data_IF_457811297567
#
_entry.id   IF_457811297567
#
_cell.length_a   1.000
_cell.length_b   1.000
_cell.length_c   1.000
_cell.angle_alpha   90.00
_cell.angle_beta   90.00
_cell.angle_gamma   90.00
#
_symmetry.space_group_name_H-M   'P 1'
#
loop_
_entity.id
_entity.type
_entity.pdbx_description
1 polymer ?
#
# COMPACT_ATOMS: atom_id res chain seq x y z
N UNK A 1 28.77 4.00 21.31
CA UNK A 1 27.35 3.99 21.04
C UNK A 1 27.21 4.64 19.96
N UNK A 2 27.06 4.77 18.55
CA UNK A 2 26.78 5.71 17.72
C UNK A 2 24.90 5.45 17.64
N UNK A 3 24.56 6.75 18.42
CA UNK A 3 23.21 6.80 17.74
C UNK A 3 23.03 7.62 16.33
N UNK A 4 22.93 6.00 15.40
CA UNK A 4 23.19 6.81 13.97
C UNK A 4 21.45 6.85 13.50
N UNK A 5 21.15 8.20 14.28
CA UNK A 5 20.10 8.95 14.20
C UNK A 5 20.01 9.86 13.52
N UNK A 6 20.00 9.90 11.81
CA UNK A 6 19.99 11.56 11.23
C UNK A 6 18.71 11.72 10.57
N UNK A 7 18.17 12.65 11.15
CA UNK A 7 17.21 13.37 10.04
C UNK A 7 16.69 13.45 8.92
N UNK A 8 17.77 13.37 8.33
CA UNK A 8 17.93 13.65 6.83
C UNK A 8 17.00 11.97 6.03
N UNK A 9 18.20 11.04 6.76
CA UNK A 9 17.73 9.60 6.75
C UNK A 9 16.58 9.58 7.15
N UNK A 10 15.64 9.75 8.23
CA UNK A 10 14.55 9.57 8.64
C UNK A 10 13.30 10.52 7.59
N UNK A 11 13.63 11.49 7.49
CA UNK A 11 12.88 12.31 6.05
C UNK A 11 12.66 11.09 4.97
N UNK A 12 13.75 10.45 4.09
CA UNK A 12 13.73 9.91 3.58
C UNK A 12 13.24 8.31 3.54
N UNK A 13 13.05 7.98 4.50
CA UNK A 13 12.52 6.81 5.08
C UNK A 13 10.86 7.09 5.29
N UNK A 14 10.31 7.84 5.55
CA UNK A 14 8.76 8.94 5.37
C UNK A 14 8.86 8.81 4.00
N UNK A 15 9.33 8.86 3.43
CA UNK A 15 9.04 9.12 1.46
C UNK A 15 8.88 7.82 0.92
N UNK A 16 10.06 7.03 1.08
CA UNK A 16 9.94 5.74 0.55
C UNK A 16 8.52 5.17 1.07
N UNK A 17 8.27 4.97 1.90
CA UNK A 17 7.06 4.89 2.59
C UNK A 17 5.75 5.30 2.28
N UNK A 18 5.47 6.45 2.03
CA UNK A 18 4.46 6.80 1.34
C UNK A 18 4.57 6.66 -0.12
N UNK A 19 5.54 6.63 -0.71
CA UNK A 19 5.54 6.30 -2.27
C UNK A 19 5.23 4.82 -2.21
N UNK A 20 5.53 4.00 -1.77
CA UNK A 20 5.32 2.44 -1.08
C UNK A 20 3.77 2.45 -1.13
N UNK A 21 3.38 3.11 -0.61
CA UNK A 21 1.82 2.82 -0.21
C UNK A 21 1.00 3.67 -1.29
N UNK A 22 1.65 4.66 -1.77
CA UNK A 22 1.15 5.63 -2.96
C UNK A 22 0.46 6.71 -2.20
N UNK A 23 0.05 6.79 -1.07
CA UNK A 23 -0.27 8.06 -0.37
C UNK A 23 0.54 9.31 0.65
N UNK A 24 0.02 10.33 0.43
CA UNK A 24 0.99 11.26 1.56
C UNK A 24 0.52 11.44 2.85
N UNK A 25 0.87 10.98 3.80
CA UNK A 25 0.30 11.32 5.29
C UNK A 25 0.69 12.18 6.56
N UNK A 26 -0.97 13.04 6.01
CA UNK A 26 -0.55 14.12 6.59
C UNK A 26 -2.15 14.25 7.64
N UNK A 27 -2.81 13.35 7.42
CA UNK A 27 -4.54 13.57 7.81
C UNK A 27 -4.33 12.01 8.87
N UNK A 28 -5.49 12.42 10.18
CA UNK A 28 -6.03 11.31 11.43
C UNK A 28 -6.30 10.21 10.20
N UNK A 29 -6.51 10.35 9.35
CA UNK A 29 -7.27 9.14 8.14
C UNK A 29 -6.39 8.73 7.29
N UNK A 30 -5.18 9.42 7.38
CA UNK A 30 -3.62 8.81 6.48
C UNK A 30 -3.10 7.97 7.40
N UNK A 31 -2.58 8.35 9.20
CA UNK A 31 -2.11 7.17 9.69
C UNK A 31 -3.12 6.14 10.02
N UNK A 32 -4.17 5.94 9.84
CA UNK A 32 -4.92 4.94 10.09
C UNK A 32 -4.71 4.12 9.12
N UNK A 33 -4.37 4.50 8.03
CA UNK A 33 -3.91 3.52 6.52
C UNK A 33 -3.21 3.21 6.59
N UNK A 34 -1.85 3.84 7.12
CA UNK A 34 -0.87 3.70 6.95
C UNK A 34 -0.37 2.25 8.28
N UNK A 35 -1.30 2.69 9.47
CA UNK A 35 -0.95 1.33 10.58
C UNK A 35 -1.13 0.01 10.16
N UNK A 36 -2.62 0.12 9.34
CA UNK A 36 -3.00 -1.37 8.55
C UNK A 36 -2.37 -1.42 7.60
N UNK A 37 -1.81 -0.74 6.41
CA UNK A 37 -0.52 -1.20 5.76
C UNK A 37 0.54 -1.76 6.28
N UNK A 38 0.89 -0.99 7.24
CA UNK A 38 2.53 -1.54 7.80
C UNK A 38 2.34 -3.19 8.20
N UNK A 39 1.19 -3.78 9.13
CA UNK A 39 0.32 -4.64 9.85
C UNK A 39 0.60 -5.67 8.12
N UNK A 40 -0.25 -5.28 6.92
CA UNK A 40 0.03 -5.71 6.16
C UNK A 40 0.76 -6.12 5.29
N UNK A 41 2.03 -5.69 5.38
CA UNK A 41 3.50 -5.99 4.90
C UNK A 41 4.09 -6.27 6.14
N UNK A 42 4.05 -6.36 7.44
CA UNK A 42 5.79 -6.61 8.11
C UNK A 42 4.86 -7.75 9.32
N UNK A 43 3.35 -7.97 9.45
CA UNK A 43 3.03 -8.87 10.53
C UNK A 43 2.71 -8.05 11.69
N UNK A 44 3.29 -6.58 11.70
CA UNK A 44 3.39 -6.24 13.05
C UNK A 44 3.12 -4.67 12.90
N UNK A 45 2.53 -4.18 13.78
CA UNK A 45 1.98 -3.09 14.00
C UNK A 45 2.54 -1.70 14.76
N UNK A 46 1.95 -0.37 13.88
CA UNK A 46 2.42 0.54 14.92
C UNK A 46 1.33 1.52 15.58
N UNK A 47 1.10 1.86 16.54
CA UNK A 47 0.03 2.63 16.64
C UNK A 47 -0.23 3.66 16.06
N UNK A 48 -1.52 4.50 15.74
CA UNK A 48 -1.46 5.60 15.04
C UNK A 48 -0.77 6.82 15.70
N UNK A 49 -1.03 6.68 17.03
CA UNK A 49 -0.48 7.82 18.52
C UNK A 49 1.23 7.41 18.08
N UNK A 50 1.98 7.01 17.32
CA UNK A 50 3.45 6.76 17.24
C UNK A 50 3.90 7.73 16.01
N UNK A 51 2.55 6.94 15.17
CA UNK A 51 2.56 7.26 13.87
C UNK A 51 2.62 8.72 13.60
N UNK A 52 1.90 9.50 14.36
CA UNK A 52 1.45 11.17 14.24
C UNK A 52 2.66 11.47 15.28
N UNK A 53 3.06 11.93 16.22
CA UNK A 53 4.46 11.84 16.66
C UNK A 53 5.82 11.80 15.48
N UNK A 54 6.04 10.60 15.23
CA UNK A 54 6.44 10.14 13.80
C UNK A 54 6.78 10.98 12.51
N UNK A 55 5.65 11.56 12.09
CA UNK A 55 5.54 12.35 11.19
C UNK A 55 5.31 13.56 11.49
N UNK A 56 5.66 14.01 12.75
CA UNK A 56 5.54 15.13 13.11
C UNK A 56 3.74 16.04 13.68
N UNK A 57 3.24 15.58 13.18
CA UNK A 57 1.67 15.63 13.55
C UNK A 57 1.34 15.98 14.57
N UNK A 58 2.21 15.51 16.03
CA UNK A 58 2.01 15.56 17.26
C UNK A 58 3.18 15.99 17.77
N UNK A 59 3.72 17.40 18.61
CA UNK A 59 4.75 17.51 19.08
C UNK A 59 5.02 16.60 20.23
N UNK A 60 6.58 15.65 19.83
CA UNK A 60 6.95 14.70 20.59
C UNK A 60 8.55 15.13 21.11
N UNK A 61 8.94 14.96 22.08
CA UNK A 61 10.23 15.54 22.64
C UNK A 61 11.22 14.26 22.36
N UNK A 62 10.42 12.98 22.21
CA UNK A 62 10.90 11.84 22.03
C UNK A 62 11.92 11.42 20.60
N UNK A 63 12.63 10.94 20.41
CA UNK A 63 13.07 10.28 19.42
C UNK A 63 12.27 8.89 18.92
N UNK A 64 11.81 8.35 17.45
CA UNK A 64 11.05 7.17 17.46
C UNK A 64 12.32 6.41 18.35
N UNK A 65 11.30 5.34 18.39
CA UNK A 65 12.23 3.82 18.40
C UNK A 65 12.97 3.09 17.87
N UNK A 66 14.47 2.65 17.73
CA UNK A 66 15.09 1.36 16.71
C UNK A 66 13.68 0.66 16.40
N UNK A 67 13.06 0.43 16.85
CA UNK A 67 12.00 -1.19 16.85
C UNK A 67 11.06 -0.08 15.68
N UNK A 68 10.50 0.91 15.70
CA UNK A 68 9.77 1.47 14.95
C UNK A 68 10.47 1.96 13.37
N UNK A 69 11.70 2.61 13.77
CA UNK A 69 12.52 2.65 12.44
C UNK A 69 12.98 1.15 11.67
N UNK A 70 13.55 0.21 12.74
CA UNK A 70 13.19 -1.02 11.72
C UNK A 70 11.95 -1.47 11.08
N UNK A 71 10.83 -1.41 11.52
CA UNK A 71 10.09 -2.14 11.08
C UNK A 71 9.31 -1.22 9.65
N UNK A 72 10.00 -0.02 9.67
CA UNK A 72 9.51 0.66 8.24
C UNK A 72 10.59 0.74 7.65
N UNK A 73 11.70 0.37 7.82
CA UNK A 73 12.89 0.02 6.69
C UNK A 73 12.35 -1.61 6.34
N UNK A 74 12.20 -2.35 7.03
CA UNK A 74 11.75 -3.72 6.64
C UNK A 74 10.15 -3.63 5.78
N UNK A 75 9.20 -2.83 5.88
CA UNK A 75 8.80 -2.67 5.22
C UNK A 75 8.87 -1.83 3.41
N UNK A 76 9.70 -1.25 3.18
CA UNK A 76 10.58 -0.82 2.53
C UNK A 76 11.34 -2.06 1.66
N UNK A 77 11.78 -2.77 2.25
CA UNK A 77 12.48 -4.15 2.11
C UNK A 77 14.04 -3.95 2.41
N UNK A 78 14.71 -3.14 3.32
CA UNK A 78 15.80 -3.57 3.42
C UNK A 78 15.44 -3.85 5.44
N UNK A 79 16.84 -4.32 5.88
CA UNK A 79 16.87 -5.51 7.19
C UNK A 79 15.96 -4.49 8.50
N UNK A 80 16.58 -3.50 8.50
CA UNK A 80 16.52 -2.68 9.81
C UNK A 80 17.01 -1.30 9.01
N UNK A 81 17.26 -0.24 10.37
CA UNK A 81 17.93 0.82 10.17
C UNK A 81 18.80 1.33 9.51
N UNK A 82 19.47 0.28 10.18
CA UNK A 82 20.97 0.41 9.74
C UNK A 82 21.24 0.29 8.73
N UNK A 83 21.10 -1.01 8.24
CA UNK A 83 21.11 -1.14 6.55
C UNK A 83 20.45 -0.14 5.56
N UNK A 84 19.41 0.55 6.24
CA UNK A 84 18.53 1.79 5.26
C UNK A 84 19.57 3.25 5.08
N UNK A 85 20.03 3.62 6.61
CA UNK A 85 21.01 4.68 6.86
C UNK A 85 22.44 4.91 6.25
N UNK A 86 22.93 3.25 6.28
CA UNK A 86 24.23 3.05 6.34
C UNK A 86 24.59 3.26 4.76
N UNK A 87 23.79 3.30 3.58
CA UNK A 87 24.07 3.56 2.16
C UNK A 87 25.10 2.79 1.35
N UNK A 88 25.03 1.52 1.89
CA UNK A 88 25.69 0.74 1.61
C UNK A 88 25.36 -0.45 0.33
N UNK A 89 24.09 0.19 0.25
CA UNK A 89 23.29 -0.98 -1.03
C UNK A 89 23.77 0.06 -2.54
N UNK A 90 24.46 1.06 -3.02
CA UNK A 90 25.05 1.78 -4.23
C UNK A 90 25.78 0.37 -4.68
N UNK A 91 26.67 -0.68 -3.91
CA UNK A 91 27.49 -1.89 -4.49
C UNK A 91 26.67 -2.99 -4.94
N UNK A 92 25.33 -3.14 -4.93
CA UNK A 92 24.67 -4.54 -4.95
C UNK A 92 24.10 -4.08 -6.02
N UNK A 93 24.05 -5.32 -7.20
CA UNK A 93 23.60 -4.92 -8.44
C UNK A 93 22.27 -5.81 -8.73
N UNK A 94 22.21 -6.20 -7.00
CA UNK A 94 20.42 -7.06 -6.24
C UNK A 94 20.29 -6.89 -5.11
N UNK A 95 19.17 -5.95 -5.22
CA UNK A 95 18.34 -5.17 -3.64
C UNK A 95 17.20 -6.44 -3.77
N UNK A 96 16.78 -6.39 -2.44
CA UNK A 96 15.30 -6.82 -2.09
C UNK A 96 14.44 -5.56 -2.55
N UNK A 97 13.93 -6.18 -3.39
CA UNK A 97 12.63 -4.74 -4.22
C UNK A 97 11.22 -5.23 -3.50
N UNK A 98 10.42 -4.75 -2.46
CA UNK A 98 9.58 -5.10 -1.88
C UNK A 98 8.49 -4.35 -2.70
N UNK A 99 7.23 -5.39 -3.54
CA UNK A 99 6.31 -4.75 -4.35
C UNK A 99 5.26 -3.38 -3.63
N UNK A 100 4.95 -2.63 -4.51
CA UNK A 100 4.10 -1.63 -3.79
C UNK A 100 2.91 -2.53 -4.09
N UNK A 101 1.94 -2.33 -2.61
CA UNK A 101 1.16 -3.47 -2.53
C UNK A 101 -0.17 -2.93 -1.48
N UNK A 102 -1.38 -2.27 -2.04
CA UNK A 102 -2.49 -1.92 -1.59
C UNK A 102 -3.28 -3.25 -0.74
N UNK A 103 -3.05 -2.86 0.59
CA UNK A 103 -4.18 -3.71 1.56
C UNK A 103 -5.56 -2.79 1.35
N UNK A 104 -6.62 -3.94 1.01
CA UNK A 104 -7.47 -3.47 1.09
C UNK A 104 -8.64 -2.90 2.36
N UNK A 105 -8.41 -3.37 3.14
CA UNK A 105 -8.51 -3.46 4.72
C UNK A 105 -8.02 -2.25 5.71
N UNK A 106 -7.16 -1.57 4.90
CA UNK A 106 -6.75 -0.14 5.41
C UNK A 106 -7.19 0.74 4.39
N UNK A 107 -8.21 0.77 3.55
CA UNK A 107 -9.52 1.38 3.14
C UNK A 107 -10.36 2.06 3.49
N UNK A 108 -10.89 3.27 3.83
CA UNK A 108 -12.44 4.04 4.21
C UNK A 108 -13.49 3.53 3.29
N UNK A 109 -14.47 3.22 3.55
CA UNK A 109 -15.43 2.83 2.61
C UNK A 109 -15.57 4.65 1.64
N UNK A 110 -16.30 4.00 0.60
CA UNK A 110 -16.60 5.48 -0.43
C UNK A 110 -15.06 6.06 -0.67
N UNK A 111 -13.69 5.18 -0.73
CA UNK A 111 -12.50 5.26 -1.33
C UNK A 111 -12.43 4.80 -2.46
N UNK A 112 -11.61 5.57 -3.59
CA UNK A 112 -11.41 4.85 -5.06
C UNK A 112 -10.37 4.53 -5.32
N UNK A 113 -10.12 3.00 -5.84
CA UNK A 113 -8.84 2.46 -6.61
C UNK A 113 -9.09 2.70 -7.97
N UNK A 114 -7.88 2.89 -8.60
CA UNK A 114 -7.72 2.91 -9.97
C UNK A 114 -6.77 2.10 -10.29
N UNK A 115 -7.04 0.62 -10.71
CA UNK A 115 -6.69 0.06 -11.48
C UNK A 115 -5.78 0.24 -13.21
N UNK A 116 -4.80 -0.48 -13.51
CA UNK A 116 -4.71 -0.24 -15.06
C UNK A 116 -3.70 -1.69 -15.25
N UNK A 117 -4.04 -2.20 -16.07
CA UNK A 117 -3.20 -3.25 -16.90
C UNK A 117 -3.46 -3.36 -18.37
N UNK A 118 -2.37 -4.50 -19.42
CA UNK A 118 -2.21 -4.10 -20.75
C UNK A 118 -3.71 -5.20 -21.56
N UNK A 119 -3.77 -4.64 -22.64
CA UNK A 119 -3.67 -3.70 -23.17
C UNK A 119 -4.56 -2.25 -22.90
N UNK A 120 -4.06 -1.23 -21.96
CA UNK A 120 -4.73 0.12 -21.76
C UNK A 120 -5.91 0.23 -21.21
N UNK A 121 -6.16 -0.90 -19.91
CA UNK A 121 -7.52 -1.57 -19.39
C UNK A 121 -7.47 -0.23 -18.50
N UNK A 122 -8.65 0.15 -18.12
CA UNK A 122 -8.37 0.89 -16.41
C UNK A 122 -9.87 0.11 -15.80
N UNK A 123 -10.10 0.38 -14.94
CA UNK A 123 -10.51 0.44 -13.79
C UNK A 123 -11.00 0.98 -12.81
N UNK A 124 -11.91 1.88 -12.27
CA UNK A 124 -11.97 2.47 -11.21
C UNK A 124 -12.90 2.14 -10.28
N UNK A 125 -12.94 1.32 -9.08
CA UNK A 125 -13.77 0.66 -7.93
C UNK A 125 -13.66 1.39 -6.79
N UNK A 126 -14.33 1.34 -5.61
CA UNK A 126 -15.03 2.13 -4.93
C UNK A 126 -14.73 0.84 -3.95
N UNK A 127 -14.44 1.26 -2.98
CA UNK A 127 -14.07 0.40 -1.55
C UNK A 127 -15.81 0.46 -0.45
N UNK A 128 -16.28 -0.86 -0.35
CA UNK A 128 -17.80 -0.77 0.18
C UNK A 128 -17.11 -1.09 1.80
N UNK A 129 -16.34 -1.79 1.99
CA UNK A 129 -16.01 -2.55 3.51
C UNK A 129 -16.18 -4.21 2.85
N UNK A 130 -14.90 -4.89 4.12
CA UNK A 130 -14.78 -6.14 4.33
C UNK A 130 -14.41 -6.60 2.84
N UNK A 131 -12.90 -6.06 2.71
CA UNK A 131 -12.60 -6.66 1.22
C UNK A 131 -13.34 -6.31 0.06
N UNK A 132 -14.76 -5.77 -0.05
CA UNK A 132 -15.53 -5.81 -1.20
C UNK A 132 -15.85 -4.18 -1.65
N UNK A 133 -15.53 -4.65 -3.22
CA UNK A 133 -15.38 -3.23 -3.80
C UNK A 133 -16.63 -3.67 -4.79
N UNK A 134 -17.16 -2.59 -5.62
CA UNK A 134 -17.86 -2.04 -6.62
C UNK A 134 -17.05 -1.25 -7.81
N UNK A 135 -17.44 -1.27 -9.09
CA UNK A 135 -16.79 -0.81 -10.11
C UNK A 135 -17.60 0.05 -10.46
N UNK A 136 -16.86 1.19 -10.41
CA UNK A 136 -17.68 2.84 -10.40
C UNK A 136 -17.40 3.30 -11.70
N UNK A 137 -16.15 2.95 -12.86
CA UNK A 137 -16.11 3.32 -14.38
C UNK A 137 -14.63 1.94 -14.62
N UNK A 138 -15.10 1.45 -16.02
CA UNK A 138 -14.21 0.31 -17.13
C UNK A 138 -14.22 1.11 -18.19
N UNK A 139 -12.68 0.77 -18.45
CA UNK A 139 -12.22 1.16 -19.78
C UNK A 139 -11.30 -0.62 -20.69
N UNK A 140 -12.18 -1.20 -21.42
CA UNK A 140 -11.77 -1.93 -21.85
C UNK A 140 -11.39 -3.40 -21.27
N UNK A 141 -12.50 -3.28 -20.36
CA UNK A 141 -12.48 -4.23 -19.11
C UNK A 141 -13.41 -5.25 -19.60
N UNK A 142 -13.68 -6.71 -18.90
CA UNK A 142 -14.62 -7.54 -19.21
C UNK A 142 -15.77 -6.93 -17.48
N UNK A 143 -15.10 -6.06 -16.75
CA UNK A 143 -16.12 -5.88 -15.46
C UNK A 143 -16.55 -4.98 -16.72
N UNK A 144 -17.80 -4.82 -15.56
CA UNK A 144 -18.75 -3.17 -16.02
C UNK A 144 -19.26 -2.53 -14.89
N UNK A 145 -19.40 -1.62 -14.77
CA UNK A 145 -20.34 -0.50 -13.95
C UNK A 145 -21.15 -1.08 -12.67
N UNK A 146 -20.79 -1.23 -11.39
CA UNK A 146 -22.10 -1.59 -10.75
C UNK A 146 -21.87 -3.12 -10.41
N UNK A 147 -20.34 -4.19 -10.89
CA UNK A 147 -20.23 -4.92 -10.58
C UNK A 147 -19.23 -4.87 -9.42
N UNK A 148 -19.98 -5.66 -8.74
CA UNK A 148 -19.07 -6.11 -7.18
C UNK A 148 -18.52 -7.25 -6.75
N UNK A 149 -17.23 -7.39 -6.26
CA UNK A 149 -16.26 -8.27 -6.02
C UNK A 149 -15.69 -7.95 -4.40
N UNK A 150 -14.93 -9.38 -3.83
CA UNK A 150 -13.97 -9.08 -3.42
C UNK A 150 -12.87 -9.63 -3.45
N UNK A 151 -11.59 -8.69 -2.78
CA UNK A 151 -10.10 -8.73 -2.82
C UNK A 151 -9.50 -8.44 -1.71
N UNK A 152 -9.02 -8.75 -1.15
CA UNK A 152 -8.38 -8.44 0.06
C UNK A 152 -7.00 -7.52 -0.52
N UNK A 153 -6.08 -7.51 -1.37
CA UNK A 153 -4.86 -7.12 -1.18
C UNK A 153 -4.73 -6.87 -3.13
N UNK A 154 -4.30 -5.90 -3.57
CA UNK A 154 -3.49 -5.37 -4.79
C UNK A 154 -1.76 -5.06 -4.89
N UNK A 155 -1.76 -5.91 -5.85
CA UNK A 155 -0.07 -6.51 -5.84
C UNK A 155 0.19 -5.69 -6.99
N UNK A 156 1.40 -4.39 -7.17
CA UNK A 156 1.40 -4.10 -8.51
C UNK A 156 2.69 -5.52 -9.28
N UNK A 157 2.41 -5.30 -10.42
CA UNK A 157 3.06 -6.01 -11.57
C UNK A 157 2.76 -7.96 -11.46
N UNK A 158 1.91 -8.10 -10.65
CA UNK A 158 0.92 -9.33 -10.39
C UNK A 158 -0.24 -9.47 -10.94
N UNK A 159 -0.50 -10.79 -11.46
CA UNK A 159 -2.21 -10.90 -11.91
C UNK A 159 -2.79 -10.40 -10.70
N UNK A 160 -4.04 -10.07 -11.11
CA UNK A 160 -5.29 -9.66 -9.93
C UNK A 160 -6.15 -10.86 -9.68
N UNK A 161 -6.44 -11.52 -8.97
CA UNK A 161 -7.38 -12.03 -8.62
C UNK A 161 -8.78 -11.69 -8.03
N UNK A 162 -9.61 -11.47 -8.69
CA UNK A 162 -11.03 -11.26 -7.49
C UNK A 162 -11.73 -12.38 -7.50
N UNK A 163 -12.30 -12.80 -6.47
CA UNK A 163 -13.71 -13.39 -5.73
C UNK A 163 -14.62 -13.05 -5.22
N UNK A 164 -15.72 -14.03 -5.57
CA UNK A 164 -17.54 -13.53 -5.57
C UNK A 164 -17.24 -12.26 -6.54
N UNK A 165 -17.18 -12.51 -7.97
CA UNK A 165 -17.61 -11.39 -8.66
C UNK A 165 -19.18 -11.63 -8.69
N UNK A 166 -20.03 -10.82 -8.90
CA UNK A 166 -21.35 -10.85 -9.05
C UNK A 166 -21.38 -9.52 -10.45
N UNK A 167 -21.86 -10.32 -11.09
CA UNK A 167 -21.90 -9.70 -12.68
C UNK A 167 -23.87 -9.81 -13.02
N UNK A 168 -24.30 -9.08 -13.53
CA UNK A 168 -25.91 -9.29 -13.91
C UNK A 168 -25.90 -10.29 -15.07
N UNK A 169 -26.42 -11.58 -14.81
CA UNK A 169 -26.63 -12.65 -15.92
C UNK A 169 -25.29 -13.42 -15.84
N UNK A 170 -24.87 -13.22 -15.26
CA UNK A 170 -23.62 -14.35 -15.12
C UNK A 170 -23.85 -15.32 -13.46
N UNK A 171 -23.20 -16.43 -13.04
CA UNK A 171 -23.23 -16.98 -12.16
C UNK A 171 -21.74 -16.24 -11.37
N UNK A 172 -21.84 -16.64 -10.36
CA UNK A 172 -21.08 -16.02 -9.27
C UNK A 172 -19.69 -16.60 -9.62
N UNK A 173 -18.59 -15.72 -10.00
CA UNK A 173 -17.45 -16.32 -10.35
C UNK A 173 -16.39 -15.70 -9.70
N UNK A 174 -14.94 -16.47 -10.30
CA UNK A 174 -13.54 -15.66 -10.18
C UNK A 174 -13.41 -14.98 -11.24
N UNK A 175 -12.52 -13.75 -10.92
CA UNK A 175 -12.01 -13.64 -12.14
C UNK A 175 -10.42 -13.18 -12.29
N UNK A 176 -9.77 -13.13 -13.33
CA UNK A 176 -8.31 -12.65 -13.36
C UNK A 176 -7.73 -11.45 -14.53
N UNK A 177 -7.73 -10.45 -13.63
CA UNK A 177 -6.99 -8.87 -14.13
C UNK A 177 -5.62 -9.19 -14.54
N UNK A 178 -5.21 -8.88 -15.29
CA UNK A 178 -3.12 -8.93 -15.50
C UNK A 178 -2.24 -9.78 -15.76
N UNK A 179 -3.27 -10.90 -16.27
CA UNK A 179 -2.79 -12.15 -16.39
C UNK A 179 -1.48 -12.30 -16.93
N UNK A 180 -1.06 -11.49 -17.77
CA UNK A 180 0.07 -11.16 -18.28
C UNK A 180 0.46 -9.83 -18.44
N UNK A 181 1.96 -9.91 -17.27
CA UNK A 181 2.06 -7.98 -16.97
C UNK A 181 1.91 -7.64 -15.75
N UNK A 182 0.93 -8.49 -15.51
CA UNK A 182 -0.01 -7.65 -13.91
C UNK A 182 -0.77 -6.54 -14.06
N UNK A 183 -1.01 -6.16 -12.95
CA UNK A 183 -1.64 -4.88 -12.69
C UNK A 183 -0.62 -3.50 -12.00
N UNK A 184 -1.18 -1.94 -12.13
CA UNK A 184 -0.98 -1.30 -11.63
C UNK A 184 -1.83 -0.48 -10.88
N UNK A 185 -1.93 0.06 -9.60
CA UNK A 185 -2.89 0.54 -9.13
C UNK A 185 -2.30 1.87 -8.38
N UNK A 186 -3.56 2.91 -8.60
CA UNK A 186 -3.04 4.09 -7.70
C UNK A 186 -5.02 4.97 -7.09
N UNK A 187 -4.34 5.24 -5.89
CA UNK A 187 -5.74 5.76 -5.22
C UNK A 187 -6.01 7.17 -5.41
N UNK A 188 -7.43 6.82 -5.94
CA UNK A 188 -7.95 8.46 -6.35
C UNK A 188 -8.27 9.24 -5.83
N UNK A 189 -7.82 10.21 -6.09
CA UNK A 189 -8.09 11.71 -5.01
C UNK A 189 -9.51 11.91 -4.81
#
# INVERSE_FOLDING_TARGET
MIDNYNPEDFERLKQEVETLVGRSVKTPKDFEFLSRQIEGYTNETISVSTLKRMWGYVASPCKPSKYNLNLLSRMIGYSDWEAFSGGNDVMSSSRFFVKSKLIADALQKGEQVRLTWCPGRVLTIMYKGNDTFEVVDSINSKLAKGDTFTCPQFVEDQPLYLSNLSHPGIPLCNYVAGQNGGIKWNLGG
#
